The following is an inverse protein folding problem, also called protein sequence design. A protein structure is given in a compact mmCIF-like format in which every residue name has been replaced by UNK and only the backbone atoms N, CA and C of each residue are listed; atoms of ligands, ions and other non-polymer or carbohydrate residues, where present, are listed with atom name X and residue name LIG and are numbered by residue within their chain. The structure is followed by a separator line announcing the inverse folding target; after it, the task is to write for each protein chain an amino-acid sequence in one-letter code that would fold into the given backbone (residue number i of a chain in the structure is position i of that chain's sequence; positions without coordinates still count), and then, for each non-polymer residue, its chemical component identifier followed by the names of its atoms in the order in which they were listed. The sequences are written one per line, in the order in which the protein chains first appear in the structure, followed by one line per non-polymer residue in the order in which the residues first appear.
data_IF_380354713874
#
_entry.id   IF_380354713874
#
_cell.length_a   1.000
_cell.length_b   1.000
_cell.length_c   1.000
_cell.angle_alpha   90.00
_cell.angle_beta   90.00
_cell.angle_gamma   90.00
#
_symmetry.space_group_name_H-M   'P 1'
#
loop_
_entity.id
_entity.type
_entity.pdbx_description
1 polymer ?
#
# COMPACT_ATOMS: atom_id res chain seq x y z
N UNK A 1 12.86 -8.15 -10.68
CA UNK A 1 12.72 -6.80 -10.47
C UNK A 1 13.70 -5.42 -10.42
N UNK A 2 12.94 -4.82 -11.00
CA UNK A 2 13.99 -3.34 -11.36
C UNK A 2 13.28 -2.57 -10.50
N UNK A 3 13.67 -1.73 -9.45
CA UNK A 3 12.68 -0.67 -8.79
C UNK A 3 13.43 0.87 -9.16
N UNK A 4 12.50 2.02 -8.84
CA UNK A 4 12.70 3.43 -8.67
C UNK A 4 12.39 3.50 -10.07
N UNK A 5 12.49 4.91 -9.99
CA UNK A 5 11.54 5.80 -11.47
C UNK A 5 12.91 6.17 -12.28
N UNK A 6 13.92 6.83 -11.78
CA UNK A 6 15.45 6.92 -12.42
C UNK A 6 15.89 5.81 -13.34
N UNK A 7 15.63 4.39 -12.35
CA UNK A 7 15.96 3.06 -13.45
C UNK A 7 14.55 2.46 -14.56
N UNK A 8 13.47 3.31 -14.63
CA UNK A 8 12.53 3.21 -15.50
C UNK A 8 11.73 1.62 -14.75
N UNK A 9 11.97 1.27 -13.29
CA UNK A 9 11.56 0.53 -12.77
C UNK A 9 10.30 0.28 -12.12
N UNK A 10 9.54 -0.88 -11.13
CA UNK A 10 8.28 -0.36 -10.32
C UNK A 10 8.58 0.49 -9.45
N UNK A 11 7.47 1.38 -8.98
CA UNK A 11 7.48 2.39 -8.27
C UNK A 11 6.09 2.11 -7.75
N UNK A 12 6.46 2.77 -5.92
CA UNK A 12 5.17 2.88 -5.28
C UNK A 12 4.37 4.13 -5.17
N UNK A 13 3.07 4.20 -5.61
CA UNK A 13 2.42 5.42 -5.49
C UNK A 13 1.78 4.83 -4.26
N UNK A 14 1.47 6.59 -3.64
CA UNK A 14 0.70 6.69 -2.32
C UNK A 14 0.37 7.97 -2.09
N UNK A 15 -0.67 8.56 -1.80
CA UNK A 15 -1.53 9.67 -1.76
C UNK A 15 -1.31 10.59 -0.25
N UNK A 16 -0.80 11.49 -0.68
CA UNK A 16 -1.11 12.31 0.38
C UNK A 16 -1.81 13.34 0.95
N UNK A 17 -1.99 13.88 2.04
CA UNK A 17 -2.47 14.67 2.10
C UNK A 17 -3.83 14.44 2.75
N UNK A 18 -4.21 13.10 3.42
CA UNK A 18 -5.61 12.69 3.26
C UNK A 18 -6.18 13.37 4.49
N UNK A 19 -7.45 13.60 4.70
CA UNK A 19 -8.32 13.79 6.54
C UNK A 19 -7.22 12.81 7.39
N UNK A 20 -6.86 12.71 8.56
CA UNK A 20 -6.51 12.22 9.56
C UNK A 20 -5.11 11.33 9.20
N UNK A 21 -4.73 11.74 8.43
CA UNK A 21 -3.02 11.71 7.79
C UNK A 21 -1.92 11.29 9.29
N UNK A 22 -2.12 10.15 9.19
CA UNK A 22 -0.85 9.68 10.51
C UNK A 22 0.71 9.65 10.03
N UNK A 23 0.54 8.98 8.96
CA UNK A 23 1.75 8.80 8.09
C UNK A 23 0.97 9.07 6.72
N UNK A 24 2.47 9.18 5.66
CA UNK A 24 1.93 9.28 4.27
C UNK A 24 1.12 7.96 4.13
N UNK A 25 -0.16 8.23 3.13
CA UNK A 25 -1.44 7.46 3.00
C UNK A 25 -2.01 6.58 3.95
N UNK A 26 -1.42 6.98 5.58
CA UNK A 26 -2.07 6.26 6.36
C UNK A 26 -3.15 7.07 7.43
N UNK A 27 -4.16 6.96 7.05
CA UNK A 27 -5.18 7.62 8.38
C UNK A 27 -5.89 6.98 8.58
N UNK A 28 -5.83 7.21 10.40
CA UNK A 28 -6.47 6.90 11.45
C UNK A 28 -8.01 7.69 12.18
N UNK A 29 -8.62 7.23 11.72
CA UNK A 29 -10.23 8.43 12.20
C UNK A 29 -10.74 7.88 13.54
N UNK A 30 -11.00 8.56 14.24
CA UNK A 30 -11.77 7.91 15.51
C UNK A 30 -13.29 8.36 14.97
N UNK A 31 -14.09 7.21 15.57
CA UNK A 31 -15.38 6.67 15.13
C UNK A 31 -16.78 7.07 16.10
N UNK A 32 -16.21 7.32 16.98
CA UNK A 32 -16.90 7.06 18.51
C UNK A 32 -16.83 6.00 19.17
N UNK A 33 -17.75 5.94 20.32
CA UNK A 33 -17.57 4.87 21.24
C UNK A 33 -19.45 4.78 21.19
N UNK A 34 -19.62 3.36 21.12
CA UNK A 34 -21.02 2.73 20.76
C UNK A 34 -21.59 2.75 22.61
N UNK A 35 -23.08 2.32 22.51
CA UNK A 35 -23.86 2.47 23.31
C UNK A 35 -23.22 1.70 24.57
N UNK A 36 -22.70 -0.17 24.06
CA UNK A 36 -21.95 -0.91 24.45
C UNK A 36 -20.56 -0.50 25.01
N UNK A 37 -20.57 0.61 25.27
CA UNK A 37 -18.83 1.28 25.46
C UNK A 37 -17.48 0.15 24.63
N UNK A 38 -17.85 -0.16 23.49
CA UNK A 38 -16.82 0.18 22.24
C UNK A 38 -16.29 1.53 21.86
N UNK A 39 -15.17 1.20 21.73
CA UNK A 39 -14.53 2.38 21.12
C UNK A 39 -13.96 1.93 19.76
N UNK A 40 -14.36 2.59 18.66
CA UNK A 40 -14.17 2.30 17.42
C UNK A 40 -13.05 3.41 16.67
N UNK A 41 -12.11 2.62 15.83
CA UNK A 41 -11.28 3.35 14.69
C UNK A 41 -11.75 3.29 13.51
N UNK A 42 -10.93 3.87 12.74
CA UNK A 42 -11.07 3.39 11.03
C UNK A 42 -9.85 3.76 10.98
N UNK A 43 -8.99 2.41 10.59
CA UNK A 43 -8.04 2.44 9.57
C UNK A 43 -7.74 2.28 8.18
N UNK A 44 -7.50 3.59 7.68
CA UNK A 44 -7.28 3.41 6.09
C UNK A 44 -6.20 3.51 5.81
N UNK A 45 -5.34 2.56 4.44
CA UNK A 45 -4.12 2.69 4.13
C UNK A 45 -4.05 2.67 2.47
N UNK A 46 -3.78 3.84 1.66
CA UNK A 46 -4.20 4.09 0.28
C UNK A 46 -2.33 3.93 -0.40
N UNK A 47 -2.49 2.50 -0.86
CA UNK A 47 -1.04 2.28 -1.85
C UNK A 47 -1.68 1.77 -2.86
N UNK A 48 -1.03 1.65 -3.84
CA UNK A 48 -0.99 0.74 -5.30
C UNK A 48 0.92 1.25 -5.56
N UNK A 49 1.23 0.23 -6.88
CA UNK A 49 2.30 -0.23 -7.39
C UNK A 49 1.73 0.12 -9.14
N UNK A 50 3.10 0.82 -9.49
CA UNK A 50 3.36 0.70 -11.01
C UNK A 50 4.53 0.34 -11.78
N UNK A 51 4.33 -0.37 -12.96
CA UNK A 51 4.97 -1.06 -13.56
C UNK A 51 6.02 0.09 -14.65
N UNK A 52 6.58 0.80 -14.76
CA UNK A 52 7.34 2.03 -15.78
C UNK A 52 7.04 1.29 -17.03
N UNK A 53 7.98 0.30 -17.41
CA UNK A 53 8.32 -0.61 -18.28
C UNK A 53 7.94 -1.83 -18.22
N UNK A 54 7.85 -2.86 -19.41
CA UNK A 54 7.12 -3.70 -19.06
C UNK A 54 8.30 -5.09 -18.40
N UNK A 55 9.78 -4.59 -18.75
CA UNK A 55 10.84 -5.84 -18.77
C UNK A 55 11.13 -5.29 -17.32
N UNK A 56 10.52 -4.33 -16.16
CA UNK A 56 10.72 -3.88 -14.82
C UNK A 56 10.58 -5.10 -14.25
N UNK A 57 9.66 -6.05 -14.23
CA UNK A 57 9.77 -7.14 -13.67
C UNK A 57 9.49 -8.64 -14.63
N UNK A 58 9.54 -9.93 -13.79
CA UNK A 58 9.58 -10.92 -14.09
C UNK A 58 9.09 -11.78 -13.27
N UNK A 59 8.08 -12.52 -13.70
CA UNK A 59 6.97 -13.57 -13.23
C UNK A 59 8.07 -15.24 -13.32
N UNK A 60 8.21 -16.11 -12.04
CA UNK A 60 8.54 -17.28 -12.52
C UNK A 60 7.36 -17.70 -12.24
N UNK A 61 6.84 -18.91 -12.96
CA UNK A 61 5.73 -19.93 -13.08
C UNK A 61 6.25 -21.08 -12.43
N UNK A 62 5.34 -21.73 -11.95
CA UNK A 62 5.50 -23.32 -11.97
C UNK A 62 7.02 -23.64 -11.00
N UNK A 63 7.41 -22.67 -10.14
CA UNK A 63 8.57 -23.08 -9.08
C UNK A 63 8.08 -23.92 -7.84
N UNK A 64 8.96 -25.01 -7.72
CA UNK A 64 9.37 -26.03 -6.98
C UNK A 64 10.15 -25.84 -5.94
N UNK A 65 9.20 -25.57 -5.03
CA UNK A 65 10.10 -25.14 -3.62
C UNK A 65 10.06 -26.32 -2.49
N UNK A 66 10.25 -27.89 -3.05
CA UNK A 66 10.53 -28.75 -1.84
C UNK A 66 9.59 -29.98 -2.37
N UNK A 67 10.03 -31.32 -2.06
CA UNK A 67 9.12 -32.55 -2.23
C UNK A 67 7.94 -32.60 -1.48
#
# INVERSE_FOLDING_TARGET
MRTGEESQGVIGLHQTGIPDEYEPSLNVRFMGISEQAVTSYLVSAYYSAAILVPDAVGVLEDVEIGR
#
